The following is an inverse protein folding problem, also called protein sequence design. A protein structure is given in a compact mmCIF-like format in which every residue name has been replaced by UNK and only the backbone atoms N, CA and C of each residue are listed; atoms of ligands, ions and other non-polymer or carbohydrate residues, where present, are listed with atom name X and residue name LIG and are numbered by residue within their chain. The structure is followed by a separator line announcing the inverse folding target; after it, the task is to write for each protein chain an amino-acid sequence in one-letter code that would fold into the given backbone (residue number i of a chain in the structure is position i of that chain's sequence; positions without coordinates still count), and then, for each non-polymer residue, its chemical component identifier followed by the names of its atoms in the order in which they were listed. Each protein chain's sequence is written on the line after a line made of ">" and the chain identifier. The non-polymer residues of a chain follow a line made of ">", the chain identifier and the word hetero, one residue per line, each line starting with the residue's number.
data_IF_494665624226
#
_entry.id   IF_494665624226
#
_cell.length_a   1.000
_cell.length_b   1.000
_cell.length_c   1.000
_cell.angle_alpha   90.00
_cell.angle_beta   90.00
_cell.angle_gamma   90.00
#
_symmetry.space_group_name_H-M   'P 1'
#
loop_
_entity.id
_entity.type
_entity.pdbx_description
1 polymer ?
#
# COMPACT_ATOMS: atom_id res chain seq x y z
N UNK A 1 -19.53 11.49 17.13
CA UNK A 1 -18.10 11.92 16.15
C UNK A 1 -17.98 10.38 15.68
N UNK A 2 -17.53 10.71 14.55
CA UNK A 2 -17.18 9.43 13.81
C UNK A 2 -15.47 9.38 13.94
N UNK A 3 -15.04 7.87 14.46
CA UNK A 3 -13.56 7.69 15.08
C UNK A 3 -12.87 7.39 13.23
N UNK A 4 -11.78 7.84 13.09
CA UNK A 4 -11.55 7.86 11.60
C UNK A 4 -9.97 7.22 11.93
N UNK A 5 -9.64 6.05 11.40
CA UNK A 5 -8.26 6.21 10.88
C UNK A 5 -7.69 6.48 10.16
N UNK A 6 -6.73 7.75 10.49
CA UNK A 6 -5.77 7.90 9.41
C UNK A 6 -4.39 7.19 9.15
N UNK A 7 -4.14 6.78 7.83
CA UNK A 7 -3.18 6.09 7.39
C UNK A 7 -2.29 6.60 6.27
N UNK A 8 -0.87 6.97 6.37
CA UNK A 8 0.16 6.76 5.12
C UNK A 8 0.83 5.94 5.25
N UNK A 9 0.66 5.73 3.53
CA UNK A 9 1.58 4.42 3.28
C UNK A 9 2.85 4.80 2.43
N UNK A 10 3.73 3.98 1.98
CA UNK A 10 4.93 3.72 1.08
C UNK A 10 5.55 2.72 0.69
N UNK A 11 5.76 2.14 -0.52
CA UNK A 11 6.71 1.45 -0.63
C UNK A 11 7.40 1.69 -1.77
N UNK A 12 8.75 0.69 -2.31
CA UNK A 12 9.14 0.77 -3.33
C UNK A 12 10.33 -0.40 -3.35
N UNK A 13 11.35 -0.47 -4.37
CA UNK A 13 12.12 -1.23 -4.54
C UNK A 13 13.55 -0.15 -5.18
N UNK A 14 15.08 -0.92 -4.71
CA UNK A 14 16.03 -0.91 -5.50
C UNK A 14 17.43 -1.52 -5.57
N UNK A 15 17.10 -2.06 -6.75
CA UNK A 15 16.35 -1.37 -8.20
C UNK A 15 15.58 -1.72 -8.53
N UNK A 16 14.81 -1.17 -9.31
CA UNK A 16 12.93 -1.67 -9.79
C UNK A 16 13.35 -2.87 -11.41
N UNK A 17 12.93 -3.66 -11.06
CA UNK A 17 12.74 -4.67 -10.35
C UNK A 17 14.09 -5.23 -9.27
N UNK A 18 13.52 -5.58 -8.01
CA UNK A 18 14.77 -5.67 -7.29
C UNK A 18 13.97 -5.84 -5.58
N UNK A 19 15.04 -6.10 -4.82
CA UNK A 19 14.08 -6.36 -3.20
C UNK A 19 13.49 -5.14 -2.92
N UNK A 20 12.40 -5.17 -2.62
CA UNK A 20 11.64 -3.84 -2.05
C UNK A 20 10.80 -4.08 -0.19
N UNK A 21 10.44 -3.06 0.15
CA UNK A 21 10.19 -2.68 1.35
C UNK A 21 8.71 -1.78 1.20
N UNK A 22 7.81 -1.51 2.24
CA UNK A 22 6.91 -1.20 2.21
C UNK A 22 6.68 -0.37 3.96
N UNK A 23 6.32 0.63 4.22
CA UNK A 23 5.83 0.94 5.47
C UNK A 23 4.35 2.01 5.39
N UNK A 24 3.68 1.72 6.97
CA UNK A 24 2.59 2.15 6.81
C UNK A 24 2.52 2.97 8.19
N UNK A 25 1.73 3.99 8.58
CA UNK A 25 1.74 4.81 9.91
C UNK A 25 0.34 4.79 9.55
N UNK A 26 -0.27 4.07 10.98
CA UNK A 26 -1.55 4.25 10.99
C UNK A 26 -1.14 5.14 12.41
N UNK A 27 -2.53 6.34 12.61
CA UNK A 27 -3.04 6.55 13.86
C UNK A 27 -4.38 7.04 14.21
N UNK A 28 -4.95 6.54 14.98
CA UNK A 28 -5.89 6.91 15.83
C UNK A 28 -6.31 7.30 17.11
N UNK A 29 -6.40 8.79 17.47
CA UNK A 29 -6.83 9.61 18.51
C UNK A 29 -4.76 9.58 18.63
N UNK A 30 -4.82 9.61 20.15
CA UNK A 30 -3.41 9.47 20.81
C UNK A 30 -2.29 8.09 20.30
N UNK A 31 -3.33 7.25 19.78
CA UNK A 31 -2.72 5.83 19.04
C UNK A 31 -2.12 6.06 17.81
N UNK A 32 -0.41 5.50 17.79
CA UNK A 32 0.04 5.36 16.82
C UNK A 32 0.89 4.47 16.39
N UNK A 33 0.95 4.00 15.46
CA UNK A 33 1.50 2.43 15.19
C UNK A 33 1.82 2.56 13.64
N UNK A 34 3.58 1.89 13.90
CA UNK A 34 4.15 2.04 12.50
C UNK A 34 4.49 0.81 11.83
N UNK A 35 4.04 0.75 10.98
CA UNK A 35 4.29 -1.04 10.49
C UNK A 35 5.14 -0.67 9.24
N UNK A 36 6.41 -1.85 8.84
CA UNK A 36 7.02 -2.10 7.67
C UNK A 36 7.35 -3.74 7.37
N UNK A 37 7.79 -3.97 6.52
CA UNK A 37 8.28 -5.23 5.55
C UNK A 37 8.75 -5.22 4.61
N UNK A 38 9.33 -6.48 4.10
CA UNK A 38 10.30 -5.88 2.81
C UNK A 38 9.95 -7.40 2.25
N UNK A 39 10.94 -7.08 0.91
CA UNK A 39 10.99 -8.54 0.12
C UNK A 39 12.00 -8.54 -0.58
N UNK A 40 12.87 -9.86 0.29
CA UNK A 40 14.61 -9.75 -0.28
C UNK A 40 14.59 -9.99 -1.68
N UNK A 41 13.51 -11.36 -2.37
CA UNK A 41 13.84 -11.12 -3.60
C UNK A 41 12.98 -10.52 -4.40
N UNK A 42 13.44 -10.66 -6.00
CA UNK A 42 12.95 -9.42 -7.07
C UNK A 42 11.53 -9.40 -6.72
N UNK A 43 10.98 -8.22 -6.88
CA UNK A 43 9.45 -7.38 -6.46
C UNK A 43 9.40 -6.19 -7.16
N UNK A 44 8.89 -5.23 -7.24
CA UNK A 44 8.59 -4.08 -7.85
C UNK A 44 8.34 -2.64 -7.52
N UNK A 45 8.21 -1.49 -7.64
CA UNK A 45 7.61 -0.74 -7.11
C UNK A 45 6.29 -1.11 -6.90
N UNK A 46 5.43 -0.46 -7.75
CA UNK A 46 3.87 -1.26 -7.92
C UNK A 46 3.58 -2.09 -6.84
N UNK A 47 4.66 -3.07 -6.94
CA UNK A 47 3.85 -4.14 -5.64
C UNK A 47 4.19 -3.85 -4.28
N UNK A 48 5.20 -3.04 -4.35
CA UNK A 48 5.56 -2.71 -3.09
C UNK A 48 4.56 -1.50 -2.32
N UNK A 49 4.10 -0.69 -3.75
CA UNK A 49 2.60 0.33 -3.39
C UNK A 49 2.07 -0.50 -2.82
N UNK A 50 1.30 -1.00 -3.53
CA UNK A 50 -0.07 -1.77 -3.05
C UNK A 50 0.28 -2.71 -2.00
N UNK A 51 1.18 -2.96 -1.47
CA UNK A 51 1.30 -4.23 -0.46
C UNK A 51 1.35 -3.04 0.76
N UNK A 52 1.86 -1.79 1.16
CA UNK A 52 1.60 -0.78 2.30
C UNK A 52 0.40 -0.60 2.73
N UNK A 53 -0.51 -0.33 1.62
CA UNK A 53 -2.05 -0.02 2.31
C UNK A 53 -2.59 -1.36 2.27
N UNK A 54 -2.35 -2.41 1.94
CA UNK A 54 -2.87 -3.98 2.02
C UNK A 54 -3.07 -3.84 3.09
N UNK A 55 -1.67 -4.29 3.73
CA UNK A 55 -0.93 -4.21 5.16
C UNK A 55 -1.94 -3.30 6.68
N UNK A 56 -1.64 -2.84 5.86
CA UNK A 56 -2.21 -1.52 7.10
C UNK A 56 -3.69 -1.36 7.20
N UNK A 57 -4.33 -2.04 6.09
CA UNK A 57 -6.26 -2.45 6.04
C UNK A 57 -6.17 -3.23 6.79
N UNK A 58 -5.50 -4.33 6.64
CA UNK A 58 -5.70 -5.90 7.02
C UNK A 58 -5.24 -6.11 8.67
N UNK A 59 -4.56 -5.35 9.16
CA UNK A 59 -4.15 -5.09 10.42
C UNK A 59 -5.43 -4.43 11.29
N UNK A 60 -6.51 -3.61 10.92
CA UNK A 60 -7.21 -3.49 11.24
C UNK A 60 -8.39 -4.62 12.05
N UNK A 61 -8.75 -5.02 12.99
CA UNK A 61 -9.07 -5.53 13.40
C UNK A 61 -11.17 -5.87 13.68
N UNK A 62 -11.27 -4.37 13.24
CA UNK A 62 -12.77 -4.19 12.98
C UNK A 62 -13.04 -3.23 11.48
N UNK A 63 -14.45 -3.08 11.33
CA UNK A 63 -14.39 -2.20 10.25
C UNK A 63 -14.83 -0.70 11.14
N UNK A 64 -14.12 0.21 10.29
CA UNK A 64 -13.89 1.51 10.88
C UNK A 64 -13.69 2.26 9.31
N UNK A 65 -13.97 3.62 9.58
CA UNK A 65 -14.07 4.98 8.85
C UNK A 65 -11.78 5.01 8.64
N UNK A 66 -11.69 5.11 7.50
CA UNK A 66 -9.97 4.93 7.13
C UNK A 66 -10.02 6.35 6.02
N UNK A 67 -8.99 6.84 6.18
CA UNK A 67 -8.59 8.14 5.15
C UNK A 67 -6.99 7.91 4.87
N UNK A 68 -6.96 7.21 3.89
CA UNK A 68 -5.66 6.81 3.59
C UNK A 68 -4.95 7.50 2.25
N UNK A 69 -4.34 8.13 3.14
CA UNK A 69 -3.01 8.90 1.97
C UNK A 69 -1.67 7.95 1.43
N UNK A 70 -1.67 8.56 -0.11
CA UNK A 70 -0.71 7.91 -0.83
C UNK A 70 0.28 9.14 -1.68
N UNK A 71 1.33 8.22 -2.11
CA UNK A 71 2.16 9.41 -2.85
C UNK A 71 2.08 8.63 -4.37
N UNK A 72 1.57 7.12 -4.40
CA UNK A 72 1.49 6.44 -5.57
C UNK A 72 0.46 6.96 -6.96
N UNK A 73 1.00 7.10 -7.93
CA UNK A 73 0.24 7.32 -9.05
C UNK A 73 -0.54 5.74 -9.57
N UNK A 74 0.14 4.90 -9.48
CA UNK A 74 -0.27 4.01 -9.87
C UNK A 74 -1.21 3.11 -9.25
N UNK A 75 -0.88 3.41 -7.85
CA UNK A 75 -2.64 3.12 -7.09
C UNK A 75 -3.75 4.01 -7.12
N UNK A 76 -3.00 5.07 -7.42
CA UNK A 76 -4.19 6.42 -7.79
C UNK A 76 -4.96 5.88 -8.59
N UNK A 77 -4.50 5.84 -10.06
CA UNK A 77 -4.71 5.28 -11.08
C UNK A 77 -5.86 4.32 -11.66
N UNK A 78 -5.28 2.92 -10.68
CA UNK A 78 -5.63 1.51 -10.33
C UNK A 78 -7.10 2.17 -9.66
N UNK A 79 -7.39 2.75 -8.14
CA UNK A 79 -8.69 2.51 -7.54
C UNK A 79 -9.42 3.70 -8.31
N UNK A 80 -8.82 4.71 -9.32
CA UNK A 80 -10.00 5.71 -9.87
C UNK A 80 -10.24 5.54 -11.16
N UNK A 81 -9.34 4.53 -11.71
CA UNK A 81 -9.56 4.12 -13.48
C UNK A 81 -9.88 2.63 -13.55
N UNK A 82 -9.24 1.91 -13.39
CA UNK A 82 -9.16 0.63 -13.91
C UNK A 82 -9.70 -0.59 -13.05
N UNK A 83 -9.70 -0.23 -11.82
CA UNK A 83 -10.17 -1.52 -10.69
C UNK A 83 -11.85 -1.73 -11.44
N UNK A 84 -12.72 -0.99 -11.70
CA UNK A 84 -14.04 -1.32 -11.37
C UNK A 84 -14.36 -2.40 -13.52
N UNK A 85 -13.24 -1.47 -14.14
CA UNK A 85 -13.33 -2.38 -15.55
C UNK A 85 -12.52 -3.85 -15.22
N UNK A 86 -12.05 -3.82 -14.58
CA UNK A 86 -11.16 -5.21 -14.09
C UNK A 86 -12.11 -6.43 -13.63
N UNK A 87 -12.77 -5.35 -12.58
CA UNK A 87 -13.67 -6.65 -12.03
C UNK A 87 -14.90 -7.00 -13.03
N UNK A 88 -15.23 -5.99 -13.84
CA UNK A 88 -16.33 -6.46 -14.68
C UNK A 88 -15.47 -7.38 -15.87
N UNK A 89 -14.54 -7.62 -16.32
CA UNK A 89 -14.05 -8.70 -17.09
C UNK A 89 -13.23 -9.41 -16.83
N UNK A 90 -13.26 -10.13 -15.55
CA UNK A 90 -12.67 -11.03 -15.23
C UNK A 90 -11.04 -10.61 -14.43
N UNK A 91 -10.64 -9.75 -14.72
CA UNK A 91 -8.88 -9.12 -13.89
C UNK A 91 -8.40 -9.54 -15.25
N UNK A 92 -9.34 -9.33 -16.58
CA UNK A 92 -8.26 -9.44 -17.64
C UNK A 92 -7.81 -7.69 -18.87
N UNK A 93 -6.64 -8.05 -19.26
CA UNK A 93 -6.66 -6.74 -20.31
C UNK A 93 -7.44 -7.30 -21.26
N UNK A 94 -7.08 -6.07 -22.41
CA UNK A 94 -8.04 -6.03 -23.56
C UNK A 94 -7.66 -6.87 -24.45
N UNK A 95 -6.07 -7.27 -24.39
CA UNK A 95 -5.43 -8.23 -25.25
C UNK A 95 -5.53 -9.88 -24.55
N UNK A 96 -6.81 -9.62 -23.77
CA UNK A 96 -7.11 -11.07 -23.11
C UNK A 96 -5.89 -11.95 -22.40
N UNK A 97 -4.84 -10.81 -21.41
CA UNK A 97 -4.24 -11.53 -20.75
C UNK A 97 -4.06 -11.41 -19.10
N UNK A 98 -4.06 -11.62 -18.10
CA UNK A 98 -4.29 -11.44 -16.79
C UNK A 98 -3.98 -10.50 -16.26
N UNK A 99 -4.42 -9.09 -15.86
CA UNK A 99 -3.94 -7.87 -15.32
C UNK A 99 -2.52 -8.45 -14.11
N UNK A 100 -2.09 -7.22 -14.86
CA UNK A 100 -0.61 -7.55 -13.65
C UNK A 100 -0.91 -6.92 -12.50
N UNK A 101 -0.35 -7.75 -11.50
CA UNK A 101 -0.77 -7.45 -9.83
C UNK A 101 -2.00 -7.63 -9.22
N UNK A 102 -2.55 -7.86 -10.16
CA UNK A 102 -4.31 -8.73 -9.72
C UNK A 102 -4.00 -9.52 -8.60
N UNK A 103 -3.31 -10.46 -8.63
CA UNK A 103 -3.24 -10.76 -6.74
C UNK A 103 -3.61 -9.46 -5.68
N UNK A 104 -2.60 -8.80 -5.83
CA UNK A 104 -2.40 -7.49 -4.75
C UNK A 104 -3.96 -7.07 -5.04
N UNK A 105 -4.16 -6.50 -6.24
CA UNK A 105 -5.23 -5.35 -6.57
C UNK A 105 -6.65 -6.33 -6.19
N UNK A 106 -6.92 -7.65 -5.58
CA UNK A 106 -7.68 -8.24 -5.46
C UNK A 106 -8.11 -7.90 -4.04
N UNK A 107 -6.83 -8.53 -3.21
CA UNK A 107 -7.01 -8.20 -1.86
C UNK A 107 -6.79 -6.97 -0.96
N UNK A 108 -6.39 -5.99 -1.99
CA UNK A 108 -6.46 -4.45 -1.61
C UNK A 108 -7.93 -4.31 -1.73
N UNK A 109 -8.81 -4.82 -2.58
CA UNK A 109 -10.49 -4.66 -2.86
C UNK A 109 -11.25 -5.54 -1.88
N UNK A 110 -10.75 -6.28 -1.60
CA UNK A 110 -11.04 -6.94 -0.26
C UNK A 110 -10.66 -6.15 1.18
N UNK A 111 -10.22 -5.57 0.91
CA UNK A 111 -9.69 -5.43 2.34
C UNK A 111 -10.33 -3.70 2.42
N UNK A 112 -10.11 -3.00 1.42
CA UNK A 112 -11.31 -1.85 1.32
C UNK A 112 -12.57 -2.08 1.85
N UNK A 113 -13.46 -3.30 1.37
CA UNK A 113 -14.56 -3.81 1.32
C UNK A 113 -15.18 -4.13 2.88
N UNK A 114 -14.21 -4.06 3.80
CA UNK A 114 -14.06 -4.32 5.23
C UNK A 114 -13.87 -2.91 6.00
N UNK A 115 -14.15 -2.12 5.03
CA UNK A 115 -13.94 -0.46 5.92
C UNK A 115 -14.95 0.70 5.76
N UNK A 116 -14.56 1.77 5.49
CA UNK A 116 -15.30 2.77 4.63
C UNK A 116 -14.06 3.65 4.45
N UNK A 117 -13.25 3.21 3.42
CA UNK A 117 -11.90 3.97 2.98
C UNK A 117 -12.27 5.17 2.17
N UNK A 118 -11.17 6.55 2.05
CA UNK A 118 -11.00 7.61 1.32
C UNK A 118 -9.94 7.49 1.01
N UNK A 119 -9.49 7.44 0.12
CA UNK A 119 -8.02 8.05 -0.21
C UNK A 119 -7.75 9.43 -0.60
N UNK A 120 -6.82 10.01 -0.19
CA UNK A 120 -6.25 11.13 -0.58
C UNK A 120 -5.14 11.16 -1.06
N UNK A 121 -4.27 11.84 -1.91
CA UNK A 121 -3.41 11.84 -3.03
C UNK A 121 -2.72 12.69 -2.72
N UNK A 122 -1.29 12.58 -2.20
CA UNK A 122 -0.28 13.00 -1.54
C UNK A 122 0.74 13.47 -2.65
N UNK A 123 1.49 14.78 -2.75
CA UNK A 123 3.17 14.62 -3.59
C UNK A 123 4.19 14.19 -2.80
N UNK A 124 4.38 13.24 -3.18
CA UNK A 124 5.77 12.50 -2.75
C UNK A 124 6.79 13.75 -2.96
N UNK A 125 7.73 13.12 -1.37
CA UNK A 125 8.79 14.06 -0.66
C UNK A 125 7.98 15.76 -0.78
N UNK A 126 6.64 15.84 -0.40
CA UNK A 126 6.15 17.07 0.22
C UNK A 126 6.49 17.87 1.40
N UNK A 127 7.00 17.47 1.93
CA UNK A 127 7.24 17.65 3.76
C UNK A 127 6.25 17.19 4.89
N UNK A 128 5.51 16.14 4.02
CA UNK A 128 4.60 15.33 5.42
C UNK A 128 4.73 14.61 6.23
N UNK A 129 4.78 15.02 7.34
CA UNK A 129 5.63 13.99 8.40
C UNK A 129 5.30 12.80 8.40
N UNK A 130 4.22 12.22 7.80
CA UNK A 130 3.99 11.09 7.87
C UNK A 130 3.91 10.19 6.90
N UNK A 131 4.21 10.82 5.53
CA UNK A 131 4.74 10.30 4.64
C UNK A 131 5.86 10.60 4.35
N UNK A 132 7.02 11.12 4.98
CA UNK A 132 8.13 10.45 5.12
C UNK A 132 8.58 9.56 6.01
N UNK A 133 8.08 9.59 7.16
CA UNK A 133 8.01 8.46 8.09
C UNK A 133 7.37 7.22 7.30
N UNK A 134 6.74 7.05 6.50
CA UNK A 134 6.12 6.16 5.79
C UNK A 134 7.54 5.51 5.02
N UNK A 135 8.07 6.65 4.06
CA UNK A 135 9.20 6.21 2.78
C UNK A 135 10.37 5.50 3.98
N UNK A 136 10.89 6.20 5.16
CA UNK A 136 11.85 5.72 5.83
C UNK A 136 11.41 4.02 6.90
N UNK A 137 10.35 3.76 7.09
CA UNK A 137 10.08 2.65 7.34
C UNK A 137 9.89 1.74 5.96
N UNK A 138 9.59 2.37 4.81
CA UNK A 138 9.57 1.36 3.49
C UNK A 138 11.05 1.23 3.42
N UNK A 139 11.71 1.92 3.54
CA UNK A 139 13.43 1.55 3.48
C UNK A 139 14.08 0.40 4.67
N UNK A 140 13.33 0.72 5.57
CA UNK A 140 13.31 -0.29 6.92
C UNK A 140 13.21 -1.32 7.03
N UNK A 141 12.41 -1.74 6.30
CA UNK A 141 11.28 -2.78 5.84
C UNK A 141 11.93 -3.50 4.63
N UNK A 142 12.69 -2.70 3.60
CA UNK A 142 13.61 -3.29 2.87
C UNK A 142 14.88 -4.11 3.05
N UNK A 143 15.62 -3.29 4.39
CA UNK A 143 16.81 -3.48 5.03
C UNK A 143 16.69 -4.72 5.62
N UNK A 144 15.79 -4.56 6.82
CA UNK A 144 15.76 -5.82 7.44
C UNK A 144 14.76 -7.18 6.41
N UNK A 145 14.26 -7.14 5.61
CA UNK A 145 14.35 -8.41 4.88
C UNK A 145 15.15 -8.93 4.22
N UNK A 146 16.41 -7.97 3.46
CA UNK A 146 17.21 -8.21 3.16
C UNK A 146 18.45 -9.11 4.31
N UNK A 147 18.58 -8.23 5.14
CA UNK A 147 19.50 -8.90 6.26
C UNK A 147 19.25 -10.29 7.12
N UNK A 148 17.53 -10.82 7.10
CA UNK A 148 16.98 -11.50 7.57
C UNK A 148 17.94 -12.75 6.13
N UNK A 149 17.73 -12.63 4.83
CA UNK A 149 17.44 -13.39 4.28
C UNK A 149 19.01 -14.20 4.02
N UNK A 150 19.62 -13.35 4.82
CA UNK A 150 21.59 -13.56 4.72
C UNK A 150 21.69 -14.30 5.99
N UNK A 151 20.72 -14.80 6.79
CA UNK A 151 21.12 -15.73 7.78
C UNK A 151 20.52 -16.95 8.11
#
# INVERSE_FOLDING_TARGET
>A
MTDVVVIHTDGGCRPNPGPGGWGAVLRHREHVREMCGGEPGATSNNRMELTAPIMALEALTRPVVVHLYTDSTYVRNGITKWVLGWERNGWTTAAKQPVKNADLWRRLRAACARHQVEWFWVKGHSGVADNELADRLATRGMQEALTASVS
#
